data_IF_204326692894
#
_entry.id   IF_204326692894
#
_cell.length_a   1.000
_cell.length_b   1.000
_cell.length_c   1.000
_cell.angle_alpha   90.00
_cell.angle_beta   90.00
_cell.angle_gamma   90.00
#
_symmetry.space_group_name_H-M   'P 1'
#
loop_
_entity.id
_entity.type
_entity.pdbx_description
1 polymer ?
#
# COMPACT_ATOMS: atom_id res chain seq x y z
N UNK A 1 39.79 -52.08 21.98
CA UNK A 1 38.50 -52.58 21.85
C UNK A 1 37.09 -51.80 21.90
N UNK A 2 36.76 -51.63 20.41
CA UNK A 2 35.64 -52.61 19.48
C UNK A 2 36.36 -52.27 18.14
N UNK A 3 37.14 -53.33 17.53
CA UNK A 3 36.87 -53.96 16.01
C UNK A 3 35.23 -54.23 15.50
N UNK A 4 35.40 -53.55 14.09
CA UNK A 4 34.68 -54.26 13.25
C UNK A 4 35.10 -53.88 12.02
N UNK A 5 35.69 -54.78 11.34
CA UNK A 5 35.64 -55.44 9.94
C UNK A 5 34.64 -55.68 9.41
N UNK A 6 34.36 -54.91 8.23
CA UNK A 6 33.56 -56.05 7.20
C UNK A 6 33.87 -55.57 5.95
N UNK A 7 35.11 -55.99 4.94
CA UNK A 7 34.54 -57.03 3.86
C UNK A 7 33.78 -56.45 2.92
N UNK A 8 34.74 -55.60 1.75
CA UNK A 8 34.68 -55.47 0.18
C UNK A 8 33.16 -55.77 -0.50
N UNK A 9 32.90 -54.87 -0.64
CA UNK A 9 31.45 -55.50 -2.15
C UNK A 9 32.20 -53.92 -3.46
N UNK A 10 32.91 -54.27 -4.05
CA UNK A 10 33.07 -53.15 -5.41
C UNK A 10 31.89 -53.96 -6.44
N UNK A 11 30.76 -52.54 -6.48
CA UNK A 11 30.06 -51.92 -7.56
C UNK A 11 30.40 -50.51 -8.05
N UNK A 12 31.44 -51.12 -8.73
CA UNK A 12 31.71 -49.85 -10.07
C UNK A 12 30.14 -49.85 -10.89
N UNK A 13 29.59 -49.04 -10.58
CA UNK A 13 28.12 -48.48 -11.47
C UNK A 13 28.25 -46.87 -11.23
N UNK A 14 29.38 -46.25 -11.82
CA UNK A 14 29.37 -44.96 -12.22
C UNK A 14 28.02 -44.67 -13.57
N UNK A 15 27.14 -44.78 -12.51
CA UNK A 15 26.01 -43.45 -13.45
C UNK A 15 26.41 -42.09 -13.08
N UNK A 16 27.44 -41.44 -13.08
CA UNK A 16 27.24 -39.84 -13.05
C UNK A 16 26.25 -39.33 -13.77
N UNK A 17 24.65 -39.52 -13.35
CA UNK A 17 24.33 -38.68 -13.81
C UNK A 17 24.99 -36.89 -13.46
N UNK A 18 26.17 -36.58 -14.50
CA UNK A 18 26.47 -34.84 -14.28
C UNK A 18 24.69 -34.53 -15.09
N UNK A 19 24.23 -34.29 -14.49
CA UNK A 19 22.66 -33.30 -15.15
C UNK A 19 23.94 -31.87 -15.51
N UNK A 20 24.20 -31.76 -16.32
CA UNK A 20 24.45 -30.78 -17.00
C UNK A 20 23.52 -29.20 -17.22
N UNK A 21 23.24 -29.22 -15.93
CA UNK A 21 22.16 -27.87 -16.09
C UNK A 21 22.91 -27.17 -17.35
N UNK A 22 22.28 -26.38 -17.73
CA UNK A 22 22.84 -25.31 -18.83
C UNK A 22 23.40 -24.22 -18.57
N UNK A 23 24.13 -23.30 -18.35
CA UNK A 23 24.45 -22.17 -17.97
C UNK A 23 23.35 -21.15 -17.65
N UNK A 24 22.14 -21.31 -18.56
CA UNK A 24 21.26 -20.44 -18.36
C UNK A 24 20.45 -21.28 -17.70
N UNK A 25 20.06 -22.52 -17.20
CA UNK A 25 19.26 -23.04 -16.17
C UNK A 25 19.71 -22.73 -14.69
N UNK A 26 20.95 -23.00 -14.77
CA UNK A 26 21.86 -22.53 -13.06
C UNK A 26 21.73 -21.22 -13.03
N UNK A 27 21.54 -20.18 -14.11
CA UNK A 27 21.50 -18.57 -13.69
C UNK A 27 19.64 -18.41 -13.19
N UNK A 28 19.04 -19.06 -13.86
CA UNK A 28 17.64 -18.96 -13.68
C UNK A 28 17.43 -19.81 -12.49
N UNK A 29 18.17 -20.65 -11.71
CA UNK A 29 17.61 -21.42 -10.45
C UNK A 29 18.49 -20.35 -9.44
N UNK A 30 19.69 -19.66 -9.71
CA UNK A 30 20.34 -18.89 -9.04
C UNK A 30 19.22 -17.50 -8.75
N UNK A 31 18.45 -17.02 -9.77
CA UNK A 31 18.13 -16.12 -9.62
C UNK A 31 16.25 -16.42 -8.99
N UNK A 32 15.99 -17.47 -9.37
CA UNK A 32 14.62 -17.87 -8.03
C UNK A 32 15.37 -18.10 -6.69
N UNK A 33 16.34 -18.58 -6.38
CA UNK A 33 16.68 -18.71 -5.25
C UNK A 33 17.03 -17.42 -4.46
N UNK A 34 17.36 -16.48 -5.05
CA UNK A 34 17.65 -14.91 -4.56
C UNK A 34 16.49 -14.30 -4.45
N UNK A 35 15.16 -14.72 -5.38
CA UNK A 35 14.13 -14.10 -4.68
C UNK A 35 13.64 -14.63 -3.39
N UNK A 36 13.66 -16.14 -3.26
CA UNK A 36 13.02 -16.41 -2.25
C UNK A 36 14.33 -16.45 -0.88
N UNK A 37 15.10 -15.73 -1.00
CA UNK A 37 16.63 -15.35 0.10
C UNK A 37 15.88 -13.97 0.27
N UNK A 38 15.42 -13.48 -0.69
CA UNK A 38 15.32 -11.95 0.08
C UNK A 38 13.74 -12.20 0.39
N UNK A 39 12.90 -12.99 -0.03
CA UNK A 39 11.92 -12.45 0.83
C UNK A 39 11.99 -13.22 2.38
N UNK A 40 12.70 -14.50 2.13
CA UNK A 40 12.66 -14.84 3.65
C UNK A 40 13.61 -13.90 4.19
N UNK A 41 14.10 -13.00 3.77
CA UNK A 41 14.86 -11.42 4.70
C UNK A 41 14.02 -10.41 4.86
N UNK A 42 13.24 -10.76 4.45
CA UNK A 42 12.01 -8.95 4.71
C UNK A 42 11.26 -10.03 5.28
N UNK A 43 10.57 -10.82 5.27
CA UNK A 43 9.83 -11.16 6.54
C UNK A 43 10.45 -11.62 7.86
N UNK A 44 11.48 -11.90 7.91
CA UNK A 44 12.20 -12.11 9.15
C UNK A 44 12.96 -10.32 10.24
N UNK A 45 12.50 -9.43 9.02
CA UNK A 45 12.66 -8.10 9.45
C UNK A 45 11.73 -7.93 10.60
N UNK A 46 11.91 -6.94 12.03
CA UNK A 46 10.58 -6.56 12.46
C UNK A 46 9.24 -6.12 11.88
N UNK A 47 8.29 -5.79 12.41
CA UNK A 47 7.32 -5.15 11.69
C UNK A 47 7.47 -3.61 11.35
N UNK A 48 7.88 -3.28 12.74
CA UNK A 48 8.31 -1.70 12.64
C UNK A 48 9.40 -0.71 11.88
N UNK A 49 10.39 -2.30 11.48
CA UNK A 49 11.53 -1.84 10.69
C UNK A 49 10.56 -1.94 8.80
N UNK A 50 10.12 -3.11 9.05
CA UNK A 50 9.52 -3.17 7.78
C UNK A 50 8.58 -1.72 7.37
N UNK A 51 8.07 -1.24 8.21
CA UNK A 51 6.99 -0.27 8.22
C UNK A 51 7.77 0.72 7.37
N UNK A 52 9.32 1.56 8.26
CA UNK A 52 9.91 2.55 8.36
C UNK A 52 10.71 2.29 6.61
N UNK A 53 10.87 1.07 5.92
CA UNK A 53 11.47 0.45 5.34
C UNK A 53 10.28 0.17 3.92
N UNK A 54 9.21 0.41 4.30
CA UNK A 54 8.39 0.10 3.33
C UNK A 54 8.43 -0.07 1.97
N UNK A 55 8.64 1.38 1.28
CA UNK A 55 8.80 1.69 -0.19
C UNK A 55 9.89 1.24 -0.82
N UNK A 56 11.09 0.93 -0.16
CA UNK A 56 12.29 -0.09 -0.82
C UNK A 56 11.94 -1.37 -0.87
N UNK A 57 11.33 -1.70 0.01
CA UNK A 57 10.89 -3.24 0.34
C UNK A 57 9.95 -3.45 -0.80
N UNK A 58 8.74 -3.05 -1.61
CA UNK A 58 8.19 -3.59 -1.92
C UNK A 58 8.70 -3.37 -3.70
N UNK A 59 9.49 -1.58 -3.81
CA UNK A 59 10.33 -1.60 -5.10
C UNK A 59 11.17 -3.08 -5.39
N UNK A 60 12.00 -3.23 -4.66
CA UNK A 60 12.49 -4.60 -4.60
C UNK A 60 12.06 -6.20 -4.56
N UNK A 61 11.05 -5.78 -4.04
CA UNK A 61 10.17 -7.43 -3.78
C UNK A 61 10.04 -7.48 -5.46
N UNK A 62 9.03 -6.55 -6.12
CA UNK A 62 8.82 -6.26 -7.48
C UNK A 62 9.51 -6.70 -8.59
N UNK A 63 10.63 -5.67 -8.22
CA UNK A 63 11.87 -6.00 -9.18
C UNK A 63 12.27 -7.46 -9.42
N UNK A 64 12.56 -7.86 -7.97
CA UNK A 64 12.88 -9.60 -7.62
C UNK A 64 11.69 -10.46 -7.94
N UNK A 65 10.83 -10.06 -8.04
CA UNK A 65 9.59 -10.89 -8.64
C UNK A 65 9.88 -11.07 -9.89
N UNK A 66 9.93 -10.04 -10.74
CA UNK A 66 10.02 -9.78 -12.07
C UNK A 66 10.76 -10.40 -12.72
N UNK A 67 12.32 -10.89 -12.33
CA UNK A 67 13.26 -11.45 -12.41
C UNK A 67 13.13 -12.59 -12.06
N UNK A 68 12.33 -13.46 -11.16
CA UNK A 68 12.33 -14.89 -10.88
C UNK A 68 11.27 -15.41 -11.73
N UNK A 69 10.20 -14.56 -12.02
CA UNK A 69 9.19 -15.16 -13.48
C UNK A 69 9.66 -14.83 -14.81
N UNK A 70 10.90 -14.33 -14.94
CA UNK A 70 11.01 -14.36 -15.72
C UNK A 70 12.47 -15.70 -16.43
N UNK A 71 12.51 -15.69 -15.25
CA UNK A 71 13.18 -16.66 -15.09
C UNK A 71 13.08 -18.09 -15.11
N UNK A 72 11.61 -18.76 -14.82
CA UNK A 72 10.89 -19.54 -15.18
C UNK A 72 11.09 -20.44 -16.75
N UNK A 73 10.94 -18.93 -17.48
CA UNK A 73 11.20 -19.50 -18.81
C UNK A 73 12.50 -20.79 -19.11
N UNK A 74 13.14 -20.37 -18.61
CA UNK A 74 14.85 -21.02 -18.94
C UNK A 74 15.02 -22.46 -17.93
N UNK A 75 13.98 -22.66 -17.37
CA UNK A 75 13.88 -24.08 -16.31
C UNK A 75 13.39 -25.12 -16.97
N UNK A 76 13.89 -26.32 -16.56
CA UNK A 76 13.23 -27.79 -17.15
C UNK A 76 12.37 -27.69 -16.33
N UNK A 77 12.72 -27.70 -14.61
CA UNK A 77 11.52 -28.14 -14.23
C UNK A 77 10.80 -26.80 -13.43
N UNK A 78 9.83 -26.68 -14.24
CA UNK A 78 8.95 -25.37 -14.19
C UNK A 78 7.99 -25.35 -12.89
N UNK A 79 7.64 -26.77 -13.32
CA UNK A 79 6.25 -26.99 -11.83
C UNK A 79 6.98 -26.64 -10.22
N UNK A 80 8.74 -27.00 -10.04
CA UNK A 80 8.81 -27.27 -9.00
C UNK A 80 9.33 -25.36 -8.42
N UNK A 81 9.66 -24.67 -9.24
CA UNK A 81 10.37 -23.25 -9.33
C UNK A 81 9.02 -22.49 -9.18
N UNK A 82 8.09 -22.76 -10.22
CA UNK A 82 6.34 -21.93 -9.82
C UNK A 82 6.12 -22.28 -8.25
N UNK A 83 6.17 -23.50 -7.85
CA UNK A 83 5.53 -23.48 -6.45
C UNK A 83 6.47 -23.05 -5.78
N UNK A 84 7.55 -22.95 -5.80
CA UNK A 84 8.60 -21.74 -4.71
C UNK A 84 8.49 -21.08 -4.82
N UNK A 85 8.09 -20.14 -6.13
CA UNK A 85 7.40 -18.33 -6.13
C UNK A 85 6.49 -18.52 -5.36
N UNK A 86 5.06 -19.40 -5.62
CA UNK A 86 3.81 -19.06 -5.41
C UNK A 86 3.92 -18.84 -3.42
N UNK A 87 4.64 -20.04 -3.20
CA UNK A 87 5.14 -19.94 -1.64
C UNK A 87 5.99 -19.25 -1.12
N UNK A 88 6.86 -18.09 -1.63
CA UNK A 88 7.49 -17.19 -1.51
C UNK A 88 6.30 -15.83 -1.32
N UNK A 89 5.69 -15.34 -2.39
CA UNK A 89 4.82 -14.64 -2.65
C UNK A 89 3.76 -14.59 -1.44
N UNK A 90 3.12 -15.94 -1.17
CA UNK A 90 2.19 -15.86 -0.08
C UNK A 90 2.97 -15.74 1.21
N UNK A 91 4.11 -15.97 1.47
CA UNK A 91 5.33 -15.15 2.99
C UNK A 91 4.73 -13.79 2.66
N UNK A 92 5.02 -12.78 1.81
CA UNK A 92 5.51 -12.00 1.22
C UNK A 92 3.79 -11.32 1.33
N UNK A 93 2.96 -11.65 0.87
CA UNK A 93 1.59 -10.83 1.36
C UNK A 93 1.08 -11.32 2.23
N UNK A 94 1.59 -12.09 3.48
CA UNK A 94 1.85 -12.74 5.17
C UNK A 94 2.12 -11.27 5.71
N UNK A 95 3.10 -10.95 5.41
CA UNK A 95 4.47 -9.25 5.56
C UNK A 95 3.08 -7.97 5.59
N UNK A 96 2.58 -7.90 4.34
CA UNK A 96 1.94 -7.29 3.69
C UNK A 96 0.41 -6.89 4.67
N UNK A 97 -0.10 -7.85 4.87
CA UNK A 97 -1.57 -8.44 5.93
C UNK A 97 -1.20 -7.74 6.93
N UNK A 98 0.10 -7.96 7.55
CA UNK A 98 0.51 -7.65 9.38
C UNK A 98 0.72 -6.36 9.29
N UNK A 99 1.52 -5.74 8.14
CA UNK A 99 1.29 -4.56 7.61
C UNK A 99 0.53 -3.46 7.75
N UNK A 100 -0.64 -3.32 7.30
CA UNK A 100 -2.01 -3.58 6.83
C UNK A 100 -2.74 -3.43 8.64
N UNK A 101 -2.72 -4.54 8.86
CA UNK A 101 -3.34 -4.72 10.26
C UNK A 101 -2.87 -4.07 11.40
N UNK A 102 -1.73 -3.71 11.17
CA UNK A 102 -1.04 -2.88 12.43
C UNK A 102 -1.34 -1.23 11.90
N UNK A 103 -1.32 -1.08 11.13
CA UNK A 103 -1.80 0.37 10.31
C UNK A 103 -3.27 0.97 10.65
N UNK A 104 -4.37 -0.42 10.72
CA UNK A 104 -5.31 -0.44 10.78
C UNK A 104 -5.55 -0.23 12.53
N UNK A 105 -4.73 -1.65 13.49
CA UNK A 105 -4.91 -1.37 14.91
C UNK A 105 -4.07 0.07 15.34
N UNK A 106 -2.97 1.03 14.59
CA UNK A 106 -2.81 2.27 14.56
C UNK A 106 -3.59 3.63 15.13
N UNK A 107 -4.45 2.85 13.70
CA UNK A 107 -5.67 3.98 13.36
C UNK A 107 -6.78 3.82 14.14
N UNK A 108 -7.55 2.66 15.09
CA UNK A 108 -8.42 2.36 15.58
C UNK A 108 -7.89 3.03 16.71
N UNK A 109 -6.49 2.53 17.88
CA UNK A 109 -6.12 3.36 18.68
C UNK A 109 -6.21 4.77 18.63
N UNK A 110 -5.94 5.07 18.08
CA UNK A 110 -6.13 6.71 17.33
C UNK A 110 -7.41 7.02 17.56
N UNK A 111 -8.24 6.82 16.95
CA UNK A 111 -9.55 7.06 16.82
C UNK A 111 -10.32 7.05 18.02
N UNK A 112 -9.94 5.90 18.55
CA UNK A 112 -10.58 6.02 20.29
C UNK A 112 -9.63 7.03 21.41
N UNK A 113 -8.99 7.67 20.75
CA UNK A 113 -8.16 8.81 21.27
C UNK A 113 -8.73 9.94 20.95
N UNK A 114 -8.99 10.22 20.07
CA UNK A 114 -9.24 11.66 19.28
C UNK A 114 -11.09 11.86 19.79
N UNK A 115 -11.33 13.46 20.77
CA UNK A 115 -12.10 13.48 21.31
C UNK A 115 -13.12 13.69 20.05
N UNK A 116 -14.74 13.35 20.28
CA UNK A 116 -15.42 13.21 18.83
C UNK A 116 -16.01 14.79 18.18
N UNK A 117 -15.47 15.63 19.26
CA UNK A 117 -15.46 17.12 19.03
C UNK A 117 -14.57 17.66 17.74
N UNK A 118 -12.75 17.22 17.61
CA UNK A 118 -12.22 17.58 16.38
C UNK A 118 -12.60 17.14 15.30
N UNK A 119 -13.47 15.94 15.10
CA UNK A 119 -13.78 15.62 13.65
C UNK A 119 -14.46 16.19 13.32
N UNK A 120 -15.50 16.46 13.85
CA UNK A 120 -16.86 17.58 13.76
C UNK A 120 -16.41 18.76 14.02
N UNK A 121 -15.06 19.48 14.39
CA UNK A 121 -14.95 20.77 14.49
C UNK A 121 -14.40 20.63 12.72
N UNK A 122 -13.49 19.81 12.40
CA UNK A 122 -13.05 19.96 10.82
C UNK A 122 -14.37 19.76 9.70
N UNK A 123 -15.14 18.79 10.05
CA UNK A 123 -16.65 19.01 9.00
C UNK A 123 -17.14 20.09 9.14
N UNK A 124 -17.32 20.83 10.42
CA UNK A 124 -18.22 22.07 9.77
C UNK A 124 -17.19 22.93 9.37
N UNK A 125 -15.63 23.09 9.84
CA UNK A 125 -14.96 24.09 8.92
C UNK A 125 -15.41 24.07 7.53
N UNK A 126 -15.14 22.76 6.82
CA UNK A 126 -15.64 22.27 5.69
C UNK A 126 -16.58 22.72 4.90
N UNK A 127 -17.65 22.31 5.96
CA UNK A 127 -18.96 22.34 5.12
C UNK A 127 -19.90 23.29 5.61
N UNK A 128 -19.60 23.81 6.98
CA UNK A 128 -20.42 24.57 8.39
C UNK A 128 -21.23 24.17 8.78
N UNK A 129 -21.24 24.19 9.93
CA UNK A 129 -21.46 24.05 11.10
C UNK A 129 -23.06 22.94 10.99
N UNK A 130 -23.22 21.72 11.39
CA UNK A 130 -24.12 20.92 11.75
C UNK A 130 -24.72 20.17 10.25
N UNK A 131 -23.90 20.67 8.75
CA UNK A 131 -24.24 20.27 7.75
C UNK A 131 -23.70 18.59 7.36
N UNK A 132 -22.75 18.30 8.05
CA UNK A 132 -22.34 16.95 7.73
C UNK A 132 -21.81 16.22 9.49
N UNK A 133 -22.20 15.19 9.48
CA UNK A 133 -22.19 14.26 10.88
C UNK A 133 -21.05 13.09 10.45
N UNK A 134 -21.00 12.39 11.61
CA UNK A 134 -20.26 10.79 11.04
C UNK A 134 -20.63 10.13 9.73
N UNK A 135 -22.19 10.15 9.45
CA UNK A 135 -22.76 9.71 8.08
C UNK A 135 -22.85 10.20 6.99
N UNK A 136 -21.14 11.00 6.87
CA UNK A 136 -21.25 11.67 5.78
C UNK A 136 -21.98 12.24 4.80
N UNK A 137 -23.20 12.73 5.14
CA UNK A 137 -24.77 13.16 3.87
C UNK A 137 -24.72 13.88 3.37
N UNK A 138 -23.91 13.90 2.24
CA UNK A 138 -24.09 15.24 1.64
C UNK A 138 -25.82 15.09 0.63
N UNK A 139 -26.62 14.75 1.04
CA UNK A 139 -27.95 15.16 0.30
C UNK A 139 -28.55 16.62 0.16
N UNK A 140 -27.73 17.11 1.31
CA UNK A 140 -28.40 19.18 1.15
C UNK A 140 -27.85 19.56 -0.20
N UNK A 141 -26.57 18.48 -0.62
CA UNK A 141 -25.87 18.85 -1.78
C UNK A 141 -26.60 18.40 -2.86
N UNK A 142 -26.79 19.55 -3.98
CA UNK A 142 -27.74 19.44 -5.71
C UNK A 142 -26.59 20.31 -6.88
N UNK A 143 -27.44 19.81 -7.92
CA UNK A 143 -26.37 20.54 -8.91
C UNK A 143 -26.46 22.24 -9.10
N UNK A 144 -27.42 22.62 -7.99
CA UNK A 144 -27.28 24.23 -7.72
C UNK A 144 -26.16 24.83 -7.11
N UNK A 145 -25.64 23.81 -5.91
CA UNK A 145 -24.73 24.07 -5.51
C UNK A 145 -23.27 23.12 -4.80
N UNK A 146 -23.63 22.10 -5.86
CA UNK A 146 -22.31 21.28 -5.67
C UNK A 146 -20.26 22.49 -6.33
N UNK A 147 -21.19 23.08 -6.95
CA UNK A 147 -19.86 23.56 -7.44
C UNK A 147 -18.96 24.78 -6.19
N UNK A 148 -19.79 25.27 -5.30
CA UNK A 148 -19.58 26.05 -4.57
C UNK A 148 -19.15 25.34 -3.63
N UNK A 149 -19.70 24.11 -3.09
CA UNK A 149 -19.32 22.80 -2.00
C UNK A 149 -17.46 22.92 -2.46
N UNK A 150 -17.53 22.40 -3.54
CA UNK A 150 -15.93 22.45 -3.95
C UNK A 150 -15.21 22.86 -3.89
N UNK A 151 -15.57 24.20 -4.52
CA UNK A 151 -14.82 25.38 -4.24
C UNK A 151 -14.22 25.64 -2.76
N UNK A 152 -15.10 25.76 -1.74
CA UNK A 152 -15.03 26.04 -0.37
C UNK A 152 -14.19 25.16 0.36
N UNK A 153 -14.77 23.78 -0.21
CA UNK A 153 -13.80 22.65 0.50
C UNK A 153 -12.40 23.05 0.11
N UNK A 154 -12.27 23.38 -1.29
CA UNK A 154 -10.58 23.63 -2.04
C UNK A 154 -9.95 24.52 -1.05
N UNK A 155 -10.93 25.56 -0.99
CA UNK A 155 -10.11 26.89 -0.28
C UNK A 155 -9.89 26.80 1.21
N UNK A 156 -11.05 26.30 2.18
CA UNK A 156 -10.54 25.46 3.27
C UNK A 156 -8.97 24.90 3.44
N UNK A 157 -8.83 23.67 2.64
CA UNK A 157 -7.65 23.12 2.40
C UNK A 157 -6.82 23.63 1.62
N UNK A 158 -6.78 24.79 0.98
CA UNK A 158 -5.48 25.59 0.45
C UNK A 158 -4.73 26.69 1.32
N UNK A 159 -6.23 27.04 2.62
CA UNK A 159 -5.87 28.05 3.78
C UNK A 159 -4.92 27.26 4.58
N UNK A 160 -5.57 26.19 4.98
CA UNK A 160 -5.43 25.66 6.34
C UNK A 160 -4.53 24.17 6.58
N UNK A 161 -4.05 23.95 4.90
CA UNK A 161 -2.92 22.80 4.82
C UNK A 161 -1.85 22.59 5.79
N UNK A 162 -1.12 23.63 5.99
CA UNK A 162 -0.04 23.49 7.47
C UNK A 162 0.01 23.53 8.44
N UNK A 163 -0.96 23.08 8.71
CA UNK A 163 -1.73 23.04 10.45
C UNK A 163 -2.35 22.16 10.85
N UNK A 164 -2.66 21.04 9.82
CA UNK A 164 -3.18 20.06 9.71
C UNK A 164 -2.48 18.54 10.12
N UNK A 165 -2.83 17.89 11.17
CA UNK A 165 -2.34 17.31 11.27
C UNK A 165 -2.28 15.70 10.34
N UNK A 166 -1.77 14.37 10.15
CA UNK A 166 -1.98 13.26 9.32
C UNK A 166 -3.38 12.47 9.38
N UNK A 167 -3.97 12.79 10.56
CA UNK A 167 -5.15 12.55 10.75
C UNK A 167 -6.28 13.21 10.51
N UNK A 168 -6.16 14.47 10.28
CA UNK A 168 -6.70 15.72 9.53
C UNK A 168 -6.83 15.52 8.51
N UNK A 169 -5.79 15.01 7.66
CA UNK A 169 -5.64 14.75 6.32
C UNK A 169 -6.51 13.55 5.83
N UNK A 170 -6.73 12.59 7.22
CA UNK A 170 -7.34 11.31 6.17
C UNK A 170 -8.86 11.76 6.71
N UNK A 171 -8.89 12.34 7.66
CA UNK A 171 -10.62 13.04 7.82
C UNK A 171 -11.15 13.42 6.21
N UNK A 172 -10.00 14.54 5.78
CA UNK A 172 -10.15 15.11 4.36
C UNK A 172 -10.32 14.20 3.00
N UNK A 173 -9.89 13.24 3.74
CA UNK A 173 -9.57 12.11 2.04
C UNK A 173 -11.33 11.93 2.70
N UNK A 174 -11.62 11.38 3.41
CA UNK A 174 -13.01 10.54 3.74
C UNK A 174 -13.76 11.66 2.88
N UNK A 175 -13.88 13.12 4.05
CA UNK A 175 -14.59 13.93 3.32
C UNK A 175 -14.56 13.99 1.55
N UNK A 176 -13.61 14.27 1.20
CA UNK A 176 -13.22 14.78 -0.02
C UNK A 176 -14.09 13.50 -0.70
N UNK A 177 -13.86 12.23 -0.60
CA UNK A 177 -14.59 10.92 -1.43
C UNK A 177 -16.09 11.02 -1.54
N UNK A 178 -16.33 11.01 -0.27
CA UNK A 178 -17.74 10.90 0.26
C UNK A 178 -18.64 12.16 -0.55
N UNK A 179 -17.60 13.25 -0.49
CA UNK A 179 -18.31 14.32 -1.45
C UNK A 179 -18.08 13.97 -2.91
N UNK A 180 -17.36 13.14 -3.28
CA UNK A 180 -17.12 12.89 -5.22
C UNK A 180 -18.17 11.82 -5.36
N UNK A 181 -18.57 11.09 -4.35
CA UNK A 181 -19.16 9.39 -4.62
C UNK A 181 -21.04 10.37 -4.42
N UNK A 182 -20.78 10.93 -3.86
CA UNK A 182 -22.69 11.93 -4.18
C UNK A 182 -22.41 12.70 -5.26
N UNK A 183 -21.38 13.23 -5.78
CA UNK A 183 -21.68 13.82 -7.19
C UNK A 183 -21.95 13.27 -7.82
N UNK A 184 -21.41 12.18 -8.13
CA UNK A 184 -22.12 10.80 -9.36
C UNK A 184 -23.75 11.07 -9.01
N UNK A 185 -24.26 11.55 -8.19
CA UNK A 185 -26.00 11.45 -8.03
C UNK A 185 -26.29 12.92 -8.68
N UNK A 186 -25.44 13.68 -7.96
CA UNK A 186 -26.06 15.50 -8.87
C UNK A 186 -25.89 15.45 -10.01
N UNK A 187 -24.73 14.85 -10.62
CA UNK A 187 -24.36 14.46 -12.33
C UNK A 187 -25.66 14.08 -12.84
N UNK A 188 -26.61 13.00 -12.47
CA UNK A 188 -27.80 12.47 -12.82
C UNK A 188 -29.29 13.28 -12.95
N UNK A 189 -28.83 14.40 -11.99
CA UNK A 189 -30.14 15.57 -11.28
C UNK A 189 -29.55 16.38 -12.31
N UNK A 190 -28.92 16.75 -13.37
CA UNK A 190 -28.83 17.76 -14.29
C UNK A 190 -27.89 18.76 -13.72
N UNK A 191 -26.35 18.28 -13.37
CA UNK A 191 -25.47 19.42 -13.35
C UNK A 191 -24.61 20.16 -14.56
N UNK A 192 -25.12 20.95 -14.79
CA UNK A 192 -24.20 21.61 -16.03
C UNK A 192 -22.96 21.27 -16.52
N UNK A 193 -22.46 20.64 -17.80
CA UNK A 193 -21.44 20.79 -18.14
C UNK A 193 -20.13 21.55 -17.83
N UNK A 194 -20.30 22.91 -17.54
CA UNK A 194 -19.77 24.40 -17.50
C UNK A 194 -19.12 24.00 -15.89
N UNK A 195 -20.43 23.45 -15.21
CA UNK A 195 -19.96 23.34 -13.77
C UNK A 195 -18.68 22.12 -13.49
N UNK A 196 -19.68 21.19 -13.86
CA UNK A 196 -19.09 19.82 -14.10
C UNK A 196 -17.48 20.22 -14.34
N UNK A 197 -17.06 20.76 -15.56
CA UNK A 197 -15.91 20.97 -16.27
C UNK A 197 -14.81 22.06 -15.04
N UNK A 198 -15.48 22.82 -13.88
CA UNK A 198 -14.91 23.77 -13.07
C UNK A 198 -14.68 22.73 -11.37
N UNK A 199 -15.50 21.75 -11.54
CA UNK A 199 -15.08 20.61 -10.16
C UNK A 199 -14.36 19.90 -10.71
N UNK A 200 -14.03 19.70 -11.87
CA UNK A 200 -12.60 18.63 -12.66
C UNK A 200 -11.55 19.35 -12.24
N UNK A 201 -11.15 20.62 -12.80
CA UNK A 201 -10.59 21.95 -12.41
C UNK A 201 -9.74 21.91 -11.02
N UNK A 202 -10.85 22.15 -10.07
CA UNK A 202 -10.85 21.70 -8.96
C UNK A 202 -9.93 20.61 -8.13
N UNK A 203 -10.95 19.86 -8.37
CA UNK A 203 -10.23 18.30 -8.39
C UNK A 203 -8.76 18.31 -9.02
N UNK A 204 -8.53 18.09 -9.83
CA UNK A 204 -7.12 18.35 -10.55
C UNK A 204 -6.12 19.32 -9.84
N UNK A 205 -6.41 20.51 -9.04
CA UNK A 205 -5.49 21.59 -8.31
C UNK A 205 -5.48 20.60 -7.02
N UNK A 206 -6.60 20.23 -6.71
CA UNK A 206 -6.67 19.54 -4.96
C UNK A 206 -5.64 18.41 -5.22
N UNK A 207 -6.05 17.44 -5.77
CA UNK A 207 -5.11 16.29 -6.01
C UNK A 207 -3.91 16.29 -5.71
N UNK A 208 -3.07 16.29 -6.09
CA UNK A 208 -1.38 16.94 -6.73
C UNK A 208 -1.28 17.60 -4.97
N UNK A 209 -1.67 18.39 -4.80
CA UNK A 209 -1.79 19.22 -3.41
C UNK A 209 -1.30 18.36 -2.47
N UNK A 210 -2.66 17.91 -2.06
CA UNK A 210 -3.39 17.52 -1.19
C UNK A 210 -2.35 15.61 -1.08
N UNK A 211 -1.66 15.19 -1.95
CA UNK A 211 -0.95 13.99 -1.73
C UNK A 211 0.44 14.44 -1.39
N UNK A 212 0.81 15.55 -1.68
CA UNK A 212 2.20 16.43 -0.93
C UNK A 212 1.89 16.74 0.40
N UNK A 213 1.03 17.41 0.55
CA UNK A 213 0.94 18.08 1.90
C UNK A 213 0.62 16.73 3.54
N UNK A 214 0.03 16.24 2.79
CA UNK A 214 -0.31 14.43 3.44
C UNK A 214 1.07 13.77 3.76
N UNK A 215 1.80 13.13 2.86
CA UNK A 215 3.32 13.31 2.43
C UNK A 215 3.78 13.75 3.79
N UNK A 216 4.34 14.86 3.45
CA UNK A 216 5.26 15.91 3.98
C UNK A 216 4.81 15.78 6.09
N UNK A 217 3.36 15.58 5.91
CA UNK A 217 3.01 15.74 7.39
C UNK A 217 3.11 14.08 7.87
N UNK A 218 3.25 13.04 7.33
CA UNK A 218 3.42 11.91 7.56
C UNK A 218 5.18 11.71 8.06
N UNK A 219 5.86 12.09 6.80
CA UNK A 219 7.48 12.02 7.38
C UNK A 219 7.68 13.46 8.17
N UNK A 220 7.36 13.80 8.89
CA UNK A 220 7.32 14.94 9.94
C UNK A 220 7.06 14.18 11.26
N UNK A 221 5.47 13.54 11.19
CA UNK A 221 4.95 12.47 12.21
C UNK A 221 5.80 11.46 12.87
N UNK A 222 6.61 10.74 11.63
CA UNK A 222 7.89 9.37 12.06
C UNK A 222 8.95 10.30 12.17
N UNK A 223 9.96 11.87 12.26
CA UNK A 223 10.41 11.92 12.87
C UNK A 223 10.12 12.09 14.32
N UNK A 224 9.15 12.68 14.70
CA UNK A 224 8.82 13.28 16.02
C UNK A 224 8.71 11.89 16.92
N UNK A 225 8.69 10.26 16.27
CA UNK A 225 8.45 9.71 17.04
C UNK A 225 9.89 8.73 17.39
N UNK A 226 10.85 9.07 16.44
CA UNK A 226 12.25 8.93 16.54
C UNK A 226 13.05 9.46 17.23
N UNK A 227 12.71 10.50 18.17
CA UNK A 227 12.80 11.87 19.05
C UNK A 227 12.70 11.22 20.28
#
# INVERSE_FOLDING_TARGET
>A
MKKINLILGSALIAVTLVSCKSESEQQAEKTVGAYEKYVDSVINVAVADAKANWESIEVAYNQKTAEAEAALAELKDKAAAEARLEKSKAKYADLKSKLEAEAQAAKEAQAASTPPNKKQLLRDAYFGAGKIGEDMNFSWVNKDNILKVYNDFYNEFDKNKDTYSREDFDEIKAMYEALDAHKNTVEKEGLTSKDNRKIAELKFKFAPKFKWERMGAKAEENQKAKE
#
